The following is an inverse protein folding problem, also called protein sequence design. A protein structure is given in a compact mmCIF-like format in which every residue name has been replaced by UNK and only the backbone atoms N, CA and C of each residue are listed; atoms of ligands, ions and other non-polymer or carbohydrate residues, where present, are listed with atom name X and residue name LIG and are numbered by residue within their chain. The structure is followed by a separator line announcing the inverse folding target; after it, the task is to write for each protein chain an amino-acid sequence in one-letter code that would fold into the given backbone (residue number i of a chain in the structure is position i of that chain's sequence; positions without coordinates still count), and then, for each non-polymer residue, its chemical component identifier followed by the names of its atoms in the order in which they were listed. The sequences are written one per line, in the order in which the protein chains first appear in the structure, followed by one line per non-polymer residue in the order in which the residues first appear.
data_IF_249169535447
#
_entry.id   IF_249169535447
#
_cell.length_a   1.000
_cell.length_b   1.000
_cell.length_c   1.000
_cell.angle_alpha   90.00
_cell.angle_beta   90.00
_cell.angle_gamma   90.00
#
_symmetry.space_group_name_H-M   'P 1'
#
loop_
_entity.id
_entity.type
_entity.pdbx_description
1 polymer ?
#
# COMPACT_ATOMS: atom_id res chain seq x y z
N UNK A 1 20.51 -7.77 -6.65
CA UNK A 1 19.40 -8.53 -6.07
C UNK A 1 19.67 -8.69 -4.32
N UNK A 2 18.90 -7.95 -3.50
CA UNK A 2 19.15 -8.31 -2.23
C UNK A 2 19.01 -9.50 -1.70
N UNK A 3 19.54 -10.08 -1.20
CA UNK A 3 19.57 -11.61 -0.95
C UNK A 3 19.59 -11.34 0.71
N UNK A 4 17.98 -11.75 1.29
CA UNK A 4 17.67 -11.76 2.50
C UNK A 4 18.90 -12.85 3.62
N UNK A 5 19.38 -11.69 4.75
CA UNK A 5 20.70 -12.93 5.28
C UNK A 5 19.83 -14.04 5.80
N UNK A 6 20.81 -14.91 6.35
CA UNK A 6 20.58 -16.24 7.03
C UNK A 6 19.68 -16.30 7.71
N UNK A 7 20.31 -15.11 8.60
CA UNK A 7 19.29 -15.07 10.04
C UNK A 7 17.81 -14.29 10.08
N UNK A 8 17.55 -14.37 8.65
CA UNK A 8 15.99 -13.76 8.56
C UNK A 8 14.85 -14.87 8.75
N UNK A 9 14.29 -14.68 10.36
CA UNK A 9 13.40 -15.61 10.39
C UNK A 9 12.94 -16.10 9.51
N UNK A 10 12.70 -17.41 8.83
CA UNK A 10 11.79 -18.03 8.00
C UNK A 10 10.50 -18.35 8.51
N UNK A 11 9.44 -17.58 7.88
CA UNK A 11 8.30 -17.33 7.82
C UNK A 11 7.56 -19.02 7.96
N UNK A 12 7.99 -19.60 9.47
CA UNK A 12 6.64 -20.59 9.63
C UNK A 12 5.93 -20.39 9.99
N UNK A 13 4.98 -21.16 9.58
CA UNK A 13 3.26 -21.47 9.62
C UNK A 13 2.73 -20.51 11.03
N UNK A 14 3.54 -20.03 12.19
CA UNK A 14 2.96 -19.70 13.24
C UNK A 14 3.04 -18.03 13.31
N UNK A 15 3.92 -16.98 12.28
CA UNK A 15 4.22 -16.13 12.23
C UNK A 15 2.93 -15.34 11.12
N UNK A 16 1.88 -14.92 12.15
CA UNK A 16 1.08 -13.61 10.91
C UNK A 16 1.46 -13.02 10.42
N UNK A 17 1.24 -12.43 9.44
CA UNK A 17 1.71 -11.59 8.44
C UNK A 17 1.51 -9.89 9.01
N UNK A 18 1.25 -9.96 10.17
CA UNK A 18 0.90 -8.42 10.76
C UNK A 18 1.59 -7.40 10.27
N UNK A 19 3.23 -7.39 10.69
CA UNK A 19 4.13 -6.75 10.48
C UNK A 19 4.42 -6.23 9.56
N UNK A 20 4.60 -4.65 8.99
CA UNK A 20 5.19 -4.29 8.32
C UNK A 20 6.40 -4.59 7.80
N UNK A 21 6.86 -4.41 6.71
CA UNK A 21 8.63 -4.75 6.15
C UNK A 21 8.62 -3.29 5.17
N UNK A 22 9.11 -3.04 5.93
CA UNK A 22 9.95 -1.11 5.75
C UNK A 22 8.69 -0.70 5.03
N UNK A 23 8.35 -0.44 3.90
CA UNK A 23 7.46 0.25 3.17
C UNK A 23 6.02 -0.55 2.73
N UNK A 24 6.45 -1.77 2.87
CA UNK A 24 4.81 -2.32 2.48
C UNK A 24 4.07 -3.04 3.83
N UNK A 25 3.32 -2.66 2.95
CA UNK A 25 2.03 -3.00 4.68
C UNK A 25 1.73 -4.44 5.25
N UNK A 26 1.43 -4.31 6.22
CA UNK A 26 1.05 -5.94 6.89
C UNK A 26 -0.17 -6.48 6.59
N UNK A 27 -0.38 -7.75 6.44
CA UNK A 27 -1.67 -8.23 6.37
C UNK A 27 -2.29 -8.63 7.91
N UNK A 28 -3.80 -8.61 7.35
CA UNK A 28 -4.54 -8.75 8.63
C UNK A 28 -4.29 -10.15 9.05
N UNK A 29 -4.70 -10.85 10.44
CA UNK A 29 -4.20 -11.68 11.63
C UNK A 29 -5.36 -12.43 12.18
N UNK A 30 -6.02 -11.62 12.51
CA UNK A 30 -7.40 -12.77 13.12
C UNK A 30 -8.51 -12.50 12.15
N UNK A 31 -9.26 -12.90 12.95
CA UNK A 31 -10.62 -12.84 11.96
C UNK A 31 -11.27 -11.83 11.70
N UNK A 32 -10.87 -11.61 10.19
CA UNK A 32 -10.46 -10.63 9.23
C UNK A 32 -11.14 -8.95 9.78
N UNK A 33 -9.71 -8.57 10.05
CA UNK A 33 -9.18 -8.20 10.54
C UNK A 33 -8.37 -7.52 8.70
N UNK A 34 -8.35 -6.92 9.01
CA UNK A 34 -7.77 -5.55 7.34
C UNK A 34 -6.71 -5.78 7.38
N UNK A 35 -5.86 -5.40 6.15
CA UNK A 35 -4.70 -5.74 5.63
C UNK A 35 -4.15 -3.27 5.98
N UNK A 36 -2.97 -3.53 6.38
CA UNK A 36 -2.18 -2.64 6.51
C UNK A 36 -2.22 -1.69 4.89
N UNK A 37 -2.05 -0.37 4.61
CA UNK A 37 -2.06 -0.06 3.18
C UNK A 37 0.00 0.69 3.29
N UNK A 38 0.33 0.52 1.97
CA UNK A 38 1.94 0.86 1.42
C UNK A 38 2.03 1.94 2.23
N UNK A 39 3.66 2.30 2.41
CA UNK A 39 3.94 3.68 2.99
C UNK A 39 4.68 4.46 1.60
N UNK A 40 5.18 5.31 1.32
CA UNK A 40 6.05 6.29 0.31
C UNK A 40 6.96 7.20 1.11
N UNK A 41 6.74 8.33 0.49
CA UNK A 41 6.82 9.74 1.16
C UNK A 41 5.91 10.16 2.36
N UNK A 42 5.05 8.97 2.57
CA UNK A 42 4.13 9.35 3.93
C UNK A 42 3.79 7.27 4.47
N UNK A 43 3.46 7.31 5.73
CA UNK A 43 3.03 5.87 5.89
C UNK A 43 1.71 5.45 5.47
N UNK A 44 1.85 4.11 5.48
CA UNK A 44 0.34 3.35 4.95
C UNK A 44 -0.48 3.74 5.97
N UNK A 45 -1.67 3.60 6.14
CA UNK A 45 -2.65 3.43 7.33
C UNK A 45 -3.14 2.00 7.78
N UNK A 46 -2.81 2.00 9.11
CA UNK A 46 -3.51 0.19 9.90
C UNK A 46 -4.80 -0.20 9.34
N UNK A 47 -4.46 -1.36 8.99
CA UNK A 47 -5.71 -1.95 9.05
C UNK A 47 -6.82 -1.95 9.90
N UNK A 48 -7.94 -2.07 9.18
CA UNK A 48 -9.22 -2.25 10.46
C UNK A 48 -8.70 -3.25 11.03
N UNK A 49 -9.72 -3.38 12.65
CA UNK A 49 -10.20 -4.11 13.68
C UNK A 49 -10.97 -5.68 12.65
N UNK A 50 -10.85 -6.78 14.15
CA UNK A 50 -11.69 -7.64 13.55
C UNK A 50 -13.04 -7.58 13.20
N UNK A 51 -13.65 -8.73 12.51
CA UNK A 51 -15.34 -8.62 12.60
C UNK A 51 -15.48 -8.55 14.21
N UNK A 52 -16.84 -8.06 14.27
CA UNK A 52 -17.17 -7.23 15.51
C UNK A 52 -18.14 -8.68 16.01
N UNK A 53 -17.48 -9.79 15.42
CA UNK A 53 -18.32 -11.20 16.41
C UNK A 53 -17.58 -11.52 17.27
N UNK A 54 -15.99 -11.27 16.75
CA UNK A 54 -14.80 -11.47 17.18
C UNK A 54 -14.55 -11.76 18.56
N UNK A 55 -14.48 -9.92 19.22
CA UNK A 55 -15.08 -10.07 20.10
C UNK A 55 -15.58 -8.33 20.54
N UNK A 56 -15.65 -8.06 21.51
CA UNK A 56 -16.64 -6.99 22.46
C UNK A 56 -15.32 -6.12 23.37
N UNK A 57 -14.72 -5.26 22.71
CA UNK A 57 -14.84 -4.25 21.29
C UNK A 57 -13.96 -5.27 20.64
N UNK A 58 -14.04 -5.08 19.11
CA UNK A 58 -13.76 -5.47 18.12
C UNK A 58 -11.79 -5.53 18.33
N UNK A 59 -11.12 -6.52 17.71
CA UNK A 59 -9.84 -6.65 18.02
C UNK A 59 -8.70 -5.95 17.37
N UNK A 60 -8.13 -4.52 17.97
CA UNK A 60 -7.16 -3.56 16.99
C UNK A 60 -5.87 -4.91 16.52
N UNK A 61 -6.26 -5.47 15.75
CA UNK A 61 -4.99 -6.84 15.36
C UNK A 61 -4.66 -6.81 14.03
N UNK A 62 -5.48 -5.29 13.00
CA UNK A 62 -5.64 -5.56 11.76
C UNK A 62 -3.96 -5.06 11.55
N UNK A 63 -3.58 -5.52 9.90
CA UNK A 63 -2.08 -5.14 9.61
C UNK A 63 -1.29 -3.50 9.46
N UNK A 64 -0.27 -3.76 9.93
CA UNK A 64 0.49 -2.05 10.49
C UNK A 64 1.00 -1.80 8.79
N UNK A 65 0.47 -0.24 8.48
CA UNK A 65 0.68 0.39 7.78
C UNK A 65 2.39 0.60 7.43
N UNK A 66 2.82 0.69 6.31
CA UNK A 66 3.99 0.47 5.80
C UNK A 66 4.93 1.68 6.19
N UNK A 67 6.22 1.81 6.60
CA UNK A 67 6.70 3.60 6.79
C UNK A 67 6.56 4.15 5.77
N UNK A 68 6.91 5.31 6.55
CA UNK A 68 7.44 6.51 5.56
C UNK A 68 9.41 6.41 5.59
N UNK A 69 9.69 6.35 4.04
CA UNK A 69 11.07 6.47 3.81
C UNK A 69 11.18 7.81 3.90
N UNK A 70 12.55 8.08 4.38
CA UNK A 70 13.33 9.29 4.29
C UNK A 70 14.35 9.08 3.22
N UNK A 71 14.18 9.77 1.97
CA UNK A 71 15.04 9.94 1.03
C UNK A 71 14.77 10.85 0.03
N UNK A 72 15.52 11.57 -0.54
CA UNK A 72 15.53 12.26 -2.16
C UNK A 72 15.36 11.48 -2.94
N UNK A 73 14.11 12.19 -3.97
CA UNK A 73 14.12 11.72 -5.59
C UNK A 73 15.32 12.13 -6.46
N UNK A 74 16.22 13.16 -6.03
CA UNK A 74 16.80 13.74 -6.61
C UNK A 74 18.37 12.76 -6.69
N UNK A 75 18.27 11.81 -5.39
CA UNK A 75 19.44 10.62 -5.58
C UNK A 75 19.09 9.40 -5.13
N UNK A 76 17.80 9.33 -4.68
CA UNK A 76 17.58 7.91 -4.57
C UNK A 76 15.81 7.55 -5.21
N UNK A 77 16.03 7.16 -6.25
CA UNK A 77 14.10 6.41 -6.37
C UNK A 77 14.29 5.18 -5.38
N UNK A 78 12.74 5.54 -4.51
CA UNK A 78 12.01 4.25 -4.31
C UNK A 78 10.23 3.97 -5.12
N UNK A 79 10.19 2.36 -5.31
CA UNK A 79 9.00 2.04 -5.49
C UNK A 79 8.14 2.64 -4.21
N UNK A 80 6.88 2.14 -4.45
CA UNK A 80 5.45 2.30 -3.74
C UNK A 80 5.90 1.01 -2.48
N UNK A 81 5.47 0.89 -1.71
CA UNK A 81 4.87 -0.34 -0.85
C UNK A 81 3.77 -0.99 -1.08
N UNK A 82 3.38 -1.90 -1.28
CA UNK A 82 2.60 -2.22 -1.59
C UNK A 82 1.23 -2.55 -0.48
N UNK A 83 -0.33 -2.42 -0.44
CA UNK A 83 -0.52 -3.08 0.31
C UNK A 83 -1.02 -4.31 1.07
N UNK A 84 -0.76 -4.63 2.67
CA UNK A 84 -1.46 -6.05 3.11
C UNK A 84 -2.90 -6.66 2.56
N UNK A 85 -2.69 -7.83 2.24
CA UNK A 85 -4.16 -8.56 2.15
C UNK A 85 -4.80 -8.60 3.19
N UNK A 86 -6.19 -8.54 3.09
CA UNK A 86 -7.19 -8.49 4.53
C UNK A 86 -6.95 -10.22 4.92
N UNK A 87 -7.48 -10.39 6.06
CA UNK A 87 -8.07 -11.91 6.53
C UNK A 87 -8.81 -12.61 6.11
N UNK A 88 -8.95 -13.76 5.41
CA UNK A 88 -10.36 -14.26 5.02
C UNK A 88 -10.53 -15.79 5.57
N UNK A 89 -11.74 -16.34 5.80
CA UNK A 89 -11.97 -17.59 5.71
C UNK A 89 -13.02 -17.75 5.26
N UNK A 90 -13.73 -17.00 4.33
CA UNK A 90 -14.69 -17.77 3.34
C UNK A 90 -14.02 -17.23 2.18
N UNK A 91 -13.41 -17.08 1.55
CA UNK A 91 -12.65 -16.97 0.57
C UNK A 91 -13.26 -15.32 -0.45
N UNK A 92 -13.32 -14.25 -0.33
CA UNK A 92 -14.32 -13.39 -0.01
C UNK A 92 -13.10 -12.00 0.34
N UNK A 93 -12.08 -12.36 0.97
CA UNK A 93 -11.23 -11.28 1.39
C UNK A 93 -10.59 -10.29 0.08
N UNK A 94 -10.18 -8.93 0.66
CA UNK A 94 -9.56 -8.00 -0.40
C UNK A 94 -7.78 -8.52 -0.28
N UNK A 95 -7.47 -8.29 -1.18
CA UNK A 95 -6.71 -8.67 -1.89
C UNK A 95 -5.45 -6.69 -1.35
N UNK A 96 -4.05 -6.70 -1.03
CA UNK A 96 -3.62 -5.81 -1.19
C UNK A 96 -3.08 -5.22 -2.26
N UNK A 97 -3.37 -3.64 -2.20
CA UNK A 97 -3.05 -2.59 -3.22
C UNK A 97 -1.65 -3.08 -3.71
N UNK A 98 -1.49 -2.82 -5.24
CA UNK A 98 -0.35 -2.84 -5.94
C UNK A 98 0.33 -1.48 -5.68
N UNK A 99 1.60 -1.26 -5.72
CA UNK A 99 2.06 -0.05 -5.22
C UNK A 99 2.79 0.20 -6.56
N UNK A 100 2.79 1.59 -6.38
CA UNK A 100 3.03 2.67 -7.62
C UNK A 100 4.79 2.25 -8.23
N UNK A 101 5.54 2.72 -9.17
CA UNK A 101 6.71 2.12 -9.91
C UNK A 101 7.67 3.52 -9.41
N UNK A 102 8.41 3.21 -10.54
CA UNK A 102 9.52 4.32 -10.26
C UNK A 102 9.26 5.16 -11.86
N UNK A 103 9.16 6.29 -12.25
CA UNK A 103 9.63 7.15 -13.34
C UNK A 103 10.87 7.94 -13.00
N UNK A 104 11.49 7.89 -14.55
CA UNK A 104 12.74 8.48 -14.32
C UNK A 104 13.25 9.12 -15.63
N UNK A 105 13.13 10.67 -15.50
CA UNK A 105 13.40 11.09 -16.97
C UNK A 105 14.80 11.81 -16.84
N UNK A 106 15.35 12.13 -17.73
CA UNK A 106 16.44 12.97 -18.01
C UNK A 106 16.23 13.38 -20.01
N UNK A 107 16.38 14.53 -19.83
CA UNK A 107 16.51 15.00 -20.94
C UNK A 107 16.85 17.16 -21.03
N UNK A 108 16.81 17.25 -22.16
CA UNK A 108 16.80 18.63 -22.48
C UNK A 108 16.07 19.52 -22.27
N UNK A 109 14.31 19.24 -22.64
CA UNK A 109 13.11 20.16 -22.37
C UNK A 109 12.22 18.57 -22.27
N UNK A 110 10.92 19.41 -21.31
CA UNK A 110 9.66 18.29 -21.43
C UNK A 110 8.44 19.22 -22.12
N UNK A 111 8.09 18.83 -22.92
CA UNK A 111 6.83 19.62 -23.66
C UNK A 111 5.53 18.02 -24.01
N UNK A 112 4.36 19.12 -23.75
CA UNK A 112 3.03 17.80 -24.22
C UNK A 112 2.57 18.25 -22.97
N UNK A 113 1.28 16.81 -23.35
CA UNK A 113 0.10 17.09 -22.54
C UNK A 113 0.08 15.73 -22.07
N UNK A 114 0.87 14.30 -22.20
CA UNK A 114 0.71 13.39 -21.59
C UNK A 114 0.85 13.36 -20.25
N UNK A 115 0.39 12.06 -19.69
CA UNK A 115 0.46 11.92 -17.90
C UNK A 115 2.20 10.99 -17.52
N UNK A 116 2.29 11.06 -16.65
CA UNK A 116 3.39 10.83 -16.13
C UNK A 116 3.05 10.35 -14.48
N UNK A 117 2.45 8.84 -14.11
CA UNK A 117 2.00 8.43 -13.17
C UNK A 117 3.07 7.55 -12.43
N UNK A 118 2.94 7.63 -11.09
CA UNK A 118 3.55 6.16 -10.47
C UNK A 118 2.44 5.83 -9.38
N UNK A 119 1.15 6.10 -9.49
CA UNK A 119 0.03 5.99 -8.58
C UNK A 119 0.17 4.60 -7.96
N UNK A 120 0.16 4.31 -6.78
CA UNK A 120 -0.42 3.23 -6.19
C UNK A 120 -1.71 2.73 -6.24
N UNK A 121 -2.27 1.52 -6.47
CA UNK A 121 -3.54 0.88 -6.39
C UNK A 121 -4.18 0.67 -5.58
N UNK A 122 -5.80 1.17 -5.49
CA UNK A 122 -6.59 0.57 -3.91
C UNK A 122 -6.61 -0.44 -3.50
N UNK A 123 -6.72 -0.89 -2.27
CA UNK A 123 -6.56 -2.18 -1.60
C UNK A 123 -8.15 -2.78 -2.64
N UNK A 124 -8.21 -4.21 -2.69
CA UNK A 124 -9.94 -4.44 -3.19
C UNK A 124 -10.72 -4.55 -1.56
N UNK A 125 -11.96 -3.99 -2.19
CA UNK A 125 -13.18 -4.14 -1.01
C UNK A 125 -13.10 -5.56 -1.15
N UNK A 126 -14.33 -6.02 -0.12
CA UNK A 126 -14.53 -7.93 0.86
C UNK A 126 -15.93 -7.50 1.37
N UNK A 127 -16.30 -8.45 1.44
CA UNK A 127 -18.07 -8.32 1.61
C UNK A 127 -17.48 -9.61 3.46
N UNK A 128 -17.79 -10.66 3.71
CA UNK A 128 -18.25 -11.29 4.77
C UNK A 128 -16.63 -11.74 5.39
N UNK A 129 -15.05 -11.18 4.81
CA UNK A 129 -13.96 -11.19 5.10
C UNK A 129 -13.50 -9.87 5.20
N UNK A 130 -12.36 -9.68 5.46
CA UNK A 130 -11.62 -8.48 5.99
C UNK A 130 -10.98 -7.73 4.51
N UNK A 131 -10.77 -6.76 4.24
CA UNK A 131 -10.54 -5.74 3.06
C UNK A 131 -9.01 -5.35 3.09
N UNK A 132 -8.41 -5.95 1.79
CA UNK A 132 -7.26 -5.28 1.35
C UNK A 132 -6.74 -3.22 2.04
N UNK A 133 -5.56 -3.60 2.23
CA UNK A 133 -4.76 -2.32 2.01
C UNK A 133 -4.58 -1.76 1.19
N UNK A 134 -4.30 -0.16 0.76
CA UNK A 134 -4.19 0.78 -0.45
C UNK A 134 -2.45 0.45 -0.70
N UNK A 135 -2.21 0.48 -2.01
CA UNK A 135 -0.59 0.52 -2.54
C UNK A 135 -0.01 2.10 -2.49
N UNK A 136 0.96 2.23 -2.17
CA UNK A 136 1.30 3.55 -1.75
C UNK A 136 1.80 4.07 -3.04
N UNK A 137 1.73 5.11 -3.47
CA UNK A 137 2.38 5.78 -4.74
C UNK A 137 3.93 5.81 -4.49
N UNK A 138 4.70 5.67 -5.85
CA UNK A 138 5.99 5.12 -6.30
C UNK A 138 6.59 6.52 -6.43
N UNK A 139 7.83 7.11 -6.80
CA UNK A 139 8.98 7.74 -6.92
C UNK A 139 8.34 8.30 -8.73
N UNK A 140 8.58 9.86 -8.90
CA UNK A 140 8.94 10.30 -10.05
C UNK A 140 9.65 11.43 -9.29
N UNK A 141 11.09 11.25 -10.37
CA UNK A 141 12.35 12.30 -10.80
C UNK A 141 12.27 12.59 -12.27
N UNK A 142 11.83 13.74 -12.29
CA UNK A 142 12.09 14.27 -13.48
C UNK A 142 13.69 15.63 -14.00
N UNK A 143 14.50 15.45 -14.75
CA UNK A 143 15.80 16.29 -14.54
C UNK A 143 15.47 16.88 -16.26
N UNK A 144 15.76 18.13 -15.78
CA UNK A 144 15.72 18.85 -17.37
C UNK A 144 16.51 19.85 -16.77
N UNK A 145 17.47 20.02 -18.30
CA UNK A 145 18.65 21.26 -18.28
C UNK A 145 17.86 22.62 -18.81
N UNK A 146 16.54 22.41 -19.67
CA UNK A 146 15.79 23.57 -20.50
C UNK A 146 14.53 23.57 -19.70
N UNK A 147 13.21 23.89 -20.65
CA UNK A 147 11.93 24.44 -20.30
C UNK A 147 11.26 23.12 -19.73
N UNK A 148 10.75 23.00 -18.52
CA UNK A 148 9.57 22.25 -18.06
C UNK A 148 8.35 22.53 -18.61
N UNK A 149 7.28 22.44 -19.93
CA UNK A 149 5.81 22.79 -19.80
C UNK A 149 5.27 21.61 -19.29
N UNK A 150 4.69 21.97 -18.18
CA UNK A 150 3.57 20.74 -17.44
C UNK A 150 2.37 21.58 -17.39
N UNK A 151 1.98 22.50 -18.64
CA UNK A 151 1.07 23.51 -18.89
C UNK A 151 -0.27 23.24 -19.59
N UNK A 152 0.06 21.98 -20.19
CA UNK A 152 -1.27 21.74 -20.82
C UNK A 152 -1.75 20.05 -20.39
N UNK A 153 -2.80 19.88 -19.09
CA UNK A 153 -3.54 19.06 -18.92
C UNK A 153 -2.95 17.45 -18.52
N UNK A 154 -2.14 16.99 -18.62
CA UNK A 154 -0.96 15.79 -18.31
C UNK A 154 -1.04 16.42 -16.59
N UNK A 155 -1.49 14.72 -16.24
CA UNK A 155 -1.04 14.27 -14.67
C UNK A 155 0.45 14.37 -14.52
N UNK A 156 0.60 14.71 -13.56
CA UNK A 156 2.36 13.74 -12.92
C UNK A 156 1.65 13.78 -11.46
N UNK A 157 1.47 12.52 -11.17
CA UNK A 157 0.78 11.60 -9.81
C UNK A 157 1.84 10.73 -9.21
N UNK A 158 1.96 10.72 -8.19
CA UNK A 158 2.41 9.37 -7.80
C UNK A 158 1.36 9.22 -6.20
N UNK A 159 0.36 9.33 -6.04
CA UNK A 159 -0.38 9.09 -4.84
C UNK A 159 -0.41 7.87 -4.73
N UNK A 160 -1.19 7.17 -3.25
CA UNK A 160 -1.31 6.50 -2.83
C UNK A 160 -3.00 5.64 -3.53
N UNK A 161 -3.32 4.66 -3.50
CA UNK A 161 -4.59 4.09 -3.29
C UNK A 161 -5.72 4.06 -2.41
N UNK A 162 -6.27 4.36 -2.18
CA UNK A 162 -7.09 3.64 -1.02
C UNK A 162 -7.27 2.35 -0.41
N UNK A 163 -7.57 2.23 1.29
CA UNK A 163 -7.85 0.83 1.66
C UNK A 163 -9.01 0.50 1.61
N UNK A 164 -9.29 -1.01 0.64
CA UNK A 164 -10.50 -0.93 0.62
C UNK A 164 -11.66 -1.22 1.56
N UNK A 165 -12.89 -1.02 1.36
CA UNK A 165 -13.76 -0.84 2.06
C UNK A 165 -14.27 -2.71 2.61
N UNK A 166 -15.22 -2.63 4.05
CA UNK A 166 -15.67 -3.79 4.50
C UNK A 166 -17.30 -3.41 3.78
N UNK A 167 -17.89 -4.42 2.96
CA UNK A 167 -18.93 -4.16 2.34
C UNK A 167 -20.01 -4.81 3.14
N UNK A 168 -20.09 -5.21 4.19
CA UNK A 168 -20.92 -6.11 5.01
C UNK A 168 -21.35 -5.64 6.30
N UNK A 169 -22.56 -4.55 6.14
CA UNK A 169 -22.51 -3.93 7.49
C UNK A 169 -23.76 -4.19 7.88
N UNK A 170 -24.23 -5.17 8.07
CA UNK A 170 -25.06 -6.04 8.93
C UNK A 170 -24.03 -6.51 10.32
N UNK A 171 -23.13 -6.98 9.80
CA UNK A 171 -21.50 -7.58 10.70
C UNK A 171 -20.37 -7.30 9.97
N UNK A 172 -19.89 -5.66 10.59
CA UNK A 172 -18.62 -4.93 10.32
C UNK A 172 -17.68 -6.02 10.11
N UNK A 173 -16.61 -5.89 9.01
CA UNK A 173 -14.86 -6.58 9.33
C UNK A 173 -14.24 -5.67 8.51
N UNK A 174 -12.89 -5.65 9.06
CA UNK A 174 -11.68 -4.90 9.51
C UNK A 174 -11.88 -4.36 7.41
N UNK A 175 -11.79 -2.97 7.58
CA UNK A 175 -11.46 -2.09 6.25
C UNK A 175 -10.30 -2.02 5.76
N UNK A 176 -9.51 -2.05 4.70
CA UNK A 176 -8.19 -1.69 4.14
C UNK A 176 -7.62 -0.36 5.38
N UNK A 177 -5.97 -0.50 5.58
CA UNK A 177 -5.35 0.83 5.39
C UNK A 177 -5.05 1.42 4.40
#
# INVERSE_FOLDING_TARGET
RYKVPGDFPEVGHLFAGRGNILNAGGGGVCHNSGGGGGGNGGSGGIGGRTWTGDADPARAVGGLGGVKMLFSPSTRLLFGGGGGAGHGNDGVSGKGGNAGGIVFVRGAALAGTGNITADGVAGTNSQNDAAGGGGAGGTISLKFTGALSCGGTGTISARGGNGGNSTFTASPHGTGG
#
